data_IF_845524547915
#
_entry.id   IF_845524547915
#
_cell.length_a   1.000
_cell.length_b   1.000
_cell.length_c   1.000
_cell.angle_alpha   90.00
_cell.angle_beta   90.00
_cell.angle_gamma   90.00
#
_symmetry.space_group_name_H-M   'P 1'
#
loop_
_entity.id
_entity.type
_entity.pdbx_description
1 polymer ?
#
# COMPACT_ATOMS: atom_id res chain seq x y z
N UNK A 1 8.38 3.90 -16.37
CA UNK A 1 9.34 2.65 -15.60
C UNK A 1 8.20 1.70 -14.70
N UNK A 2 8.46 0.43 -14.26
CA UNK A 2 7.63 -0.19 -13.16
C UNK A 2 8.46 0.27 -11.92
N UNK A 3 8.47 -0.34 -10.69
CA UNK A 3 9.47 0.56 -9.45
C UNK A 3 10.25 -0.68 -10.06
N UNK A 4 9.75 -2.51 -9.98
CA UNK A 4 10.73 -3.49 -10.47
C UNK A 4 12.04 -3.01 -11.77
N UNK A 5 11.02 -2.29 -12.65
CA UNK A 5 12.69 -2.39 -13.45
C UNK A 5 13.54 -1.46 -12.94
N UNK A 6 13.35 -0.47 -12.14
CA UNK A 6 14.09 0.35 -11.42
C UNK A 6 14.92 0.11 -10.36
N UNK A 7 14.90 -1.01 -10.46
CA UNK A 7 15.55 -1.75 -9.65
C UNK A 7 15.36 -1.65 -8.20
N UNK A 8 13.97 -1.52 -7.69
CA UNK A 8 13.18 -1.72 -6.17
C UNK A 8 13.18 -3.48 -6.04
N UNK A 9 13.64 -3.87 -4.74
CA UNK A 9 12.95 -4.48 -4.54
C UNK A 9 11.08 -4.90 -3.63
N UNK A 10 10.45 -5.04 -4.56
CA UNK A 10 8.78 -4.94 -4.44
C UNK A 10 8.36 -6.07 -3.81
N UNK A 11 7.70 -5.88 -2.98
CA UNK A 11 6.77 -6.86 -2.14
C UNK A 11 5.21 -6.01 -1.77
N UNK A 12 4.41 -6.83 -2.10
CA UNK A 12 2.63 -6.62 -2.36
C UNK A 12 1.84 -6.76 -0.78
N UNK A 13 1.29 -6.16 -0.67
CA UNK A 13 -0.08 -6.27 0.44
C UNK A 13 -0.94 -7.56 0.33
N UNK A 14 -1.68 -7.87 1.17
CA UNK A 14 -2.47 -8.73 1.35
C UNK A 14 -3.48 -8.42 -0.61
N UNK A 15 -3.52 -9.44 -1.29
CA UNK A 15 -4.88 -9.03 -2.40
C UNK A 15 -4.96 -10.81 -2.58
N UNK A 16 -6.82 -10.56 -2.70
CA UNK A 16 -7.35 -11.85 -2.77
C UNK A 16 -6.99 -12.03 -4.16
N UNK A 17 -7.34 -13.74 -4.40
CA UNK A 17 -6.73 -14.95 -5.39
C UNK A 17 -8.07 -14.46 -6.04
N UNK A 18 -7.58 -13.70 -7.32
CA UNK A 18 -8.81 -13.45 -8.67
C UNK A 18 -9.07 -11.91 -8.62
N UNK A 19 -8.35 -10.90 -8.05
CA UNK A 19 -8.40 -9.75 -8.40
C UNK A 19 -6.82 -9.14 -9.26
N UNK A 20 -7.70 -8.44 -9.95
CA UNK A 20 -6.41 -8.07 -11.09
C UNK A 20 -4.95 -7.51 -10.56
N UNK A 21 -4.94 -7.28 -9.41
CA UNK A 21 -3.82 -6.73 -8.97
C UNK A 21 -3.18 -8.10 -8.58
N UNK A 22 -3.71 -9.29 -7.86
CA UNK A 22 -2.95 -10.09 -7.41
C UNK A 22 -2.48 -10.84 -8.56
N UNK A 23 -2.91 -11.05 -9.72
CA UNK A 23 -2.60 -11.35 -11.07
C UNK A 23 -1.30 -10.68 -11.57
N UNK A 24 -1.78 -9.33 -11.70
CA UNK A 24 -0.78 -8.60 -11.93
C UNK A 24 0.92 -8.72 -11.41
N UNK A 25 0.81 -8.80 -9.45
CA UNK A 25 1.58 -9.24 -9.18
C UNK A 25 2.49 -10.71 -9.27
N UNK A 26 1.19 -11.47 -9.37
CA UNK A 26 1.81 -12.78 -9.48
C UNK A 26 2.71 -13.21 -11.00
N UNK A 27 1.88 -12.55 -11.65
CA UNK A 27 2.75 -12.72 -13.03
C UNK A 27 4.31 -11.63 -13.04
N UNK A 28 4.56 -10.69 -12.68
CA UNK A 28 5.31 -10.35 -12.24
C UNK A 28 6.43 -10.98 -11.41
N UNK A 29 6.30 -12.04 -10.46
CA UNK A 29 7.49 -12.62 -9.27
C UNK A 29 7.27 -11.99 -8.68
N UNK A 30 6.66 -11.14 -8.15
CA UNK A 30 6.59 -10.09 -7.06
C UNK A 30 6.18 -11.42 -5.60
N UNK A 31 6.77 -10.82 -4.77
CA UNK A 31 6.38 -11.68 -3.09
C UNK A 31 5.25 -10.62 -2.82
N UNK A 32 4.02 -11.78 -2.13
CA UNK A 32 2.98 -10.94 -1.85
C UNK A 32 1.99 -12.17 -0.53
N UNK A 33 1.33 -11.39 -0.10
CA UNK A 33 0.59 -12.02 1.06
C UNK A 33 -0.75 -12.63 0.41
N UNK A 34 -1.52 -14.00 0.04
CA UNK A 34 -2.60 -13.80 -0.25
C UNK A 34 -3.51 -14.38 0.40
N UNK A 35 -4.98 -13.89 -0.33
CA UNK A 35 -6.22 -14.39 0.98
C UNK A 35 -7.38 -14.90 -0.17
N UNK A 36 -8.05 -15.70 0.34
CA UNK A 36 -8.95 -16.58 -0.12
C UNK A 36 -9.82 -15.80 -1.27
N UNK A 37 -10.76 -15.68 -2.30
CA UNK A 37 -11.62 -15.09 -3.25
C UNK A 37 -12.80 -14.28 -2.17
N UNK A 38 -12.88 -13.47 -2.32
CA UNK A 38 -13.88 -12.42 -1.59
C UNK A 38 -13.92 -12.64 -0.03
N UNK A 39 -13.16 -12.80 0.45
CA UNK A 39 -12.94 -13.06 1.99
C UNK A 39 -12.22 -11.65 2.70
N UNK A 40 -12.33 -12.05 4.14
CA UNK A 40 -11.83 -10.39 4.45
C UNK A 40 -10.58 -11.27 5.15
N UNK A 41 -9.23 -10.13 5.50
CA UNK A 41 -7.90 -10.50 5.42
C UNK A 41 -7.99 -10.97 7.37
N UNK A 42 -7.69 -12.19 7.26
CA UNK A 42 -7.41 -13.35 8.56
C UNK A 42 -6.53 -13.05 9.11
N UNK A 43 -5.84 -13.09 10.49
CA UNK A 43 -5.38 -13.11 11.62
C UNK A 43 -3.63 -13.38 10.93
N UNK A 44 -3.91 -14.84 10.01
CA UNK A 44 -2.29 -15.27 9.47
C UNK A 44 -2.07 -14.45 8.41
N UNK A 45 -2.79 -13.72 7.46
CA UNK A 45 -2.29 -12.71 6.48
C UNK A 45 -1.98 -11.56 6.94
N UNK A 46 -2.69 -11.02 8.21
CA UNK A 46 -2.34 -10.13 9.06
C UNK A 46 -1.15 -9.97 9.58
N UNK A 47 -0.99 -11.03 10.26
CA UNK A 47 0.36 -11.22 10.87
C UNK A 47 1.75 -11.19 9.67
N UNK A 48 1.04 -11.71 8.31
CA UNK A 48 2.59 -12.05 7.37
C UNK A 48 2.81 -9.85 6.82
N UNK A 49 1.63 -9.54 7.00
CA UNK A 49 1.52 -8.29 5.91
C UNK A 49 2.30 -7.29 6.85
N UNK A 50 1.93 -7.30 8.41
CA UNK A 50 2.73 -6.57 9.47
C UNK A 50 4.21 -6.94 9.21
N UNK A 51 4.45 -8.32 8.50
CA UNK A 51 5.70 -8.86 9.14
C UNK A 51 6.50 -8.19 7.20
N UNK A 52 5.99 -8.01 6.73
CA UNK A 52 6.54 -7.30 4.88
C UNK A 52 6.84 -6.23 5.46
N UNK A 53 5.36 -5.48 5.79
CA UNK A 53 5.55 -3.62 5.93
C UNK A 53 6.90 -3.43 7.13
N UNK A 54 7.12 -4.49 7.80
CA UNK A 54 8.43 -4.22 8.73
C UNK A 54 9.70 -4.24 8.31
N UNK A 55 9.72 -5.59 7.05
CA UNK A 55 11.23 -5.47 6.45
C UNK A 55 11.32 -4.28 5.35
N UNK A 56 10.06 -3.82 4.68
CA UNK A 56 10.17 -2.78 3.95
C UNK A 56 10.76 -1.54 4.71
N UNK A 57 11.81 -0.97 3.44
CA UNK A 57 12.30 0.05 3.75
C UNK A 57 11.44 1.60 3.62
N UNK A 58 10.42 1.97 3.02
CA UNK A 58 9.04 2.29 2.05
C UNK A 58 8.23 1.58 1.98
N UNK A 59 6.68 1.95 2.76
CA UNK A 59 5.54 1.66 2.32
C UNK A 59 4.89 2.71 1.65
N UNK A 60 4.57 1.95 0.21
CA UNK A 60 3.92 2.52 -0.68
C UNK A 60 2.24 2.52 -0.24
N UNK A 61 1.12 3.52 -0.20
CA UNK A 61 0.05 3.27 0.24
C UNK A 61 -0.55 3.94 -1.20
N UNK A 62 -1.65 3.11 -2.14
CA UNK A 62 -2.15 3.54 -3.42
C UNK A 62 -3.75 4.12 -2.60
N UNK A 63 -4.26 5.19 -2.88
CA UNK A 63 -5.55 5.53 -2.94
C UNK A 63 -6.58 4.78 -3.75
N UNK A 64 -7.21 3.63 -3.31
CA UNK A 64 -8.29 2.66 -3.79
C UNK A 64 -9.50 2.48 -3.08
N UNK A 65 -10.64 1.91 -3.71
CA UNK A 65 -11.43 1.21 -2.78
C UNK A 65 -11.12 0.52 -1.85
N UNK A 66 -12.12 1.00 -0.48
CA UNK A 66 -11.40 0.64 0.74
C UNK A 66 -13.25 -0.38 1.23
N UNK A 67 -12.73 -1.81 1.14
CA UNK A 67 -13.68 -2.64 1.85
C UNK A 67 -13.41 -3.57 2.82
N UNK A 68 -14.17 -4.12 3.72
CA UNK A 68 -13.59 -5.12 4.41
C UNK A 68 -13.01 -6.37 3.88
N UNK A 69 -12.66 -6.36 3.22
CA UNK A 69 -11.23 -6.87 2.15
C UNK A 69 -10.34 -6.92 2.02
N UNK A 70 -9.88 -5.73 2.30
CA UNK A 70 -8.68 -5.00 2.06
C UNK A 70 -8.23 -3.49 2.84
N UNK A 71 -9.11 -3.71 3.80
CA UNK A 71 -9.23 -2.49 4.73
C UNK A 71 -7.37 -2.62 5.86
N UNK A 72 -7.37 -4.10 6.03
CA UNK A 72 -6.68 -4.21 6.92
C UNK A 72 -4.87 -3.86 5.75
N UNK A 73 -4.71 -3.63 5.16
CA UNK A 73 -3.86 -3.15 3.95
C UNK A 73 -3.26 -2.03 4.52
N UNK A 74 -4.45 -0.61 4.56
CA UNK A 74 -4.44 0.45 5.06
C UNK A 74 -4.43 0.64 6.30
N UNK A 75 -4.87 0.13 7.50
CA UNK A 75 -4.23 -0.62 8.53
C UNK A 75 -3.01 -0.51 8.98
N UNK A 76 -2.42 -1.49 8.34
CA UNK A 76 -0.96 -2.20 8.44
C UNK A 76 0.03 -0.69 8.16
N UNK A 77 0.00 -0.12 6.66
CA UNK A 77 0.62 1.11 6.74
C UNK A 77 0.14 2.58 7.47
N UNK A 78 -1.14 2.32 7.99
CA UNK A 78 -0.87 3.58 8.93
C UNK A 78 -0.17 3.24 10.46
N UNK A 79 -0.25 1.78 10.58
CA UNK A 79 0.32 1.51 11.80
C UNK A 79 2.14 1.87 11.80
N UNK A 80 2.32 2.25 10.79
CA UNK A 80 4.11 2.69 10.54
C UNK A 80 4.38 3.59 10.14
N UNK A 81 3.29 5.10 10.39
CA UNK A 81 3.57 6.42 10.07
C UNK A 81 4.31 7.08 11.63
N UNK A 82 5.61 7.45 10.76
CA UNK A 82 6.52 7.85 12.33
C UNK A 82 7.21 7.27 12.82
N UNK A 83 7.24 4.93 11.91
CA UNK A 83 8.67 4.46 12.13
C UNK A 83 9.52 4.27 11.28
N UNK A 84 8.78 4.11 9.85
CA UNK A 84 9.45 4.64 8.34
C UNK A 84 8.95 5.33 7.44
N UNK A 85 9.15 5.31 6.34
CA UNK A 85 8.86 6.01 5.42
C UNK A 85 7.69 5.73 5.17
N UNK A 86 6.63 6.58 4.63
CA UNK A 86 5.24 6.10 4.13
C UNK A 86 4.94 6.79 3.23
N UNK A 87 4.85 6.59 1.89
CA UNK A 87 4.47 7.51 0.59
C UNK A 87 3.43 7.13 0.65
N UNK A 88 1.82 8.24 0.19
CA UNK A 88 0.72 7.93 -0.05
C UNK A 88 0.24 8.75 -1.63
N UNK A 89 0.17 7.28 -2.39
CA UNK A 89 -0.05 7.72 -3.74
C UNK A 89 -1.41 7.91 -4.08
N UNK A 90 -1.83 9.14 -4.25
CA UNK A 90 -3.56 9.65 -4.79
C UNK A 90 -3.77 10.44 -6.04
N UNK A 91 -3.55 9.80 -7.22
CA UNK A 91 -4.21 10.89 -8.31
C UNK A 91 -4.84 11.25 -8.37
N UNK A 92 -5.96 10.99 -8.04
CA UNK A 92 -7.56 11.29 -7.97
C UNK A 92 -7.76 12.63 -6.96
N UNK A 93 -6.57 12.45 -5.69
CA UNK A 93 -7.33 13.38 -4.85
C UNK A 93 -8.62 13.59 -4.48
N UNK A 94 -9.34 12.28 -4.27
CA UNK A 94 -10.69 12.26 -3.94
C UNK A 94 -10.93 10.47 -3.07
N UNK A 95 -10.40 10.53 -1.59
CA UNK A 95 -10.68 9.80 -1.12
C UNK A 95 -12.52 9.72 -0.84
N UNK A 96 -13.50 10.58 -0.56
CA UNK A 96 -14.51 10.10 -0.03
C UNK A 96 -15.28 9.63 -0.82
N UNK A 97 -15.01 9.04 -2.19
CA UNK A 97 -15.41 7.89 -2.76
C UNK A 97 -15.42 6.47 -2.78
N UNK A 98 -14.45 6.53 -1.93
CA UNK A 98 -13.41 4.77 -1.74
C UNK A 98 -13.75 4.21 -0.26
N UNK A 99 -14.42 4.91 0.34
CA UNK A 99 -14.85 4.62 1.43
C UNK A 99 -15.94 3.78 1.52
N UNK A 100 -15.83 2.53 2.06
CA UNK A 100 -17.26 1.53 1.84
C UNK A 100 -17.12 0.47 3.32
N UNK A 101 -16.90 1.22 4.18
CA UNK A 101 -16.10 0.41 5.67
C UNK A 101 -17.05 1.38 6.76
N UNK A 102 -18.21 2.45 6.42
CA UNK A 102 -18.40 3.10 7.48
C UNK A 102 -17.88 4.28 8.01
N UNK A 103 -17.01 4.98 7.25
CA UNK A 103 -15.97 6.12 7.94
C UNK A 103 -14.80 5.37 8.45
N UNK A 104 -14.66 4.44 8.67
CA UNK A 104 -13.51 3.22 8.92
C UNK A 104 -12.45 4.10 7.73
N UNK A 105 -11.65 3.57 6.65
CA UNK A 105 -11.42 3.92 5.60
C UNK A 105 -11.48 5.45 5.98
N UNK A 106 -11.97 6.43 5.51
CA UNK A 106 -11.63 7.91 5.77
C UNK A 106 -11.11 8.25 6.77
N UNK A 107 -10.95 8.18 8.38
CA UNK A 107 -10.78 7.86 9.34
C UNK A 107 -8.87 7.35 8.97
N UNK A 108 -8.74 6.58 8.90
CA UNK A 108 -6.92 5.94 8.50
C UNK A 108 -6.14 6.86 7.09
N UNK A 109 -7.26 7.20 6.11
CA UNK A 109 -6.57 7.93 5.24
C UNK A 109 -6.34 9.39 5.73
N UNK A 110 -7.07 10.12 6.15
CA UNK A 110 -6.88 11.19 6.82
C UNK A 110 -5.78 11.21 7.69
N UNK A 111 -5.57 10.02 8.80
CA UNK A 111 -4.46 9.85 9.71
C UNK A 111 -3.18 9.78 8.54
N UNK A 112 -2.95 9.17 7.34
CA UNK A 112 -1.94 9.15 6.23
C UNK A 112 -1.76 10.47 5.91
N UNK A 113 -2.49 11.10 5.16
CA UNK A 113 -2.72 12.55 4.88
C UNK A 113 -2.00 13.51 5.72
N UNK A 114 -2.15 13.36 7.09
CA UNK A 114 -1.87 14.47 8.03
C UNK A 114 0.23 14.38 8.07
N UNK A 115 0.42 12.56 7.71
CA UNK A 115 1.13 12.04 8.18
C UNK A 115 2.46 11.80 7.27
N UNK A 116 1.58 11.63 6.03
CA UNK A 116 2.68 11.05 5.00
C UNK A 116 2.70 11.97 3.49
N UNK A 117 4.03 12.14 3.20
CA UNK A 117 4.10 12.87 1.78
C UNK A 117 2.70 12.22 0.99
N UNK A 118 2.09 13.10 0.18
CA UNK A 118 1.08 12.51 -1.06
C UNK A 118 1.57 12.88 -2.33
N UNK A 119 1.57 12.49 -3.41
CA UNK A 119 1.91 12.19 -4.61
C UNK A 119 0.67 11.73 -5.49
N UNK A 120 0.57 12.34 -6.41
CA UNK A 120 -0.01 12.61 -7.41
C UNK A 120 0.07 11.69 -8.67
N UNK A 121 1.17 11.51 -8.59
CA UNK A 121 1.82 11.29 -10.13
C UNK A 121 3.13 10.35 -10.21
N UNK A 122 3.43 9.31 -11.03
CA UNK A 122 4.68 8.69 -11.13
C UNK A 122 6.16 8.94 -10.94
N UNK A 123 6.13 10.44 -11.60
CA UNK A 123 7.41 11.00 -11.24
C UNK A 123 7.44 11.36 -10.09
N UNK A 124 6.68 11.83 -9.62
CA UNK A 124 6.85 12.58 -8.02
C UNK A 124 6.77 10.96 -6.96
N UNK A 125 6.07 10.12 -7.14
CA UNK A 125 6.55 8.68 -6.42
C UNK A 125 7.98 8.10 -6.47
N UNK A 126 8.25 8.12 -7.77
CA UNK A 126 9.88 8.28 -7.52
C UNK A 126 11.13 9.03 -7.22
N UNK A 127 10.85 10.37 -7.14
CA UNK A 127 11.46 11.42 -6.75
C UNK A 127 11.12 11.42 -4.95
N UNK A 128 10.08 10.80 -4.21
CA UNK A 128 9.94 10.70 -3.00
C UNK A 128 10.54 9.07 -2.46
N UNK A 129 10.64 8.02 -3.63
CA UNK A 129 11.17 6.57 -3.37
C UNK A 129 12.89 7.31 -3.06
N UNK A 130 13.38 7.80 -4.20
CA UNK A 130 14.74 8.80 -3.89
C UNK A 130 15.53 8.96 -2.45
N UNK A 131 14.10 10.04 -2.23
CA UNK A 131 14.41 10.84 -1.31
C UNK A 131 14.38 9.60 -0.05
N UNK A 132 13.13 8.95 0.40
CA UNK A 132 13.18 8.09 1.09
C UNK A 132 14.03 7.30 1.66
N UNK A 133 14.62 6.54 0.46
CA UNK A 133 15.84 5.33 0.41
C UNK A 133 17.12 5.95 0.53
N UNK A 134 17.34 7.08 0.75
CA UNK A 134 18.74 8.12 0.73
C UNK A 134 19.57 8.01 -0.63
N UNK A 135 18.99 7.79 -1.28
CA UNK A 135 19.52 7.84 -2.74
C UNK A 135 19.79 9.46 -3.27
N UNK A 136 20.84 10.02 -2.84
CA UNK A 136 20.89 10.93 -3.36
C UNK A 136 22.74 10.83 -3.90
N UNK A 137 22.46 10.96 -5.58
CA UNK A 137 24.25 11.22 -5.98
C UNK A 137 24.54 12.42 -5.46
#
# INVERSE_FOLDING_TARGET
>A
STLASAGYEVSAGVLNHGDQDFDTAASMEIDLVSAPPFSAIGPAEKAELYRLCGEADVIVLVAVNVGPGNCANIEAAASFLGKKPVLFFNPDKNLKKLDHTDGKATSLYDAIVARAPEVADIDGLFEELERACGMRE
#
